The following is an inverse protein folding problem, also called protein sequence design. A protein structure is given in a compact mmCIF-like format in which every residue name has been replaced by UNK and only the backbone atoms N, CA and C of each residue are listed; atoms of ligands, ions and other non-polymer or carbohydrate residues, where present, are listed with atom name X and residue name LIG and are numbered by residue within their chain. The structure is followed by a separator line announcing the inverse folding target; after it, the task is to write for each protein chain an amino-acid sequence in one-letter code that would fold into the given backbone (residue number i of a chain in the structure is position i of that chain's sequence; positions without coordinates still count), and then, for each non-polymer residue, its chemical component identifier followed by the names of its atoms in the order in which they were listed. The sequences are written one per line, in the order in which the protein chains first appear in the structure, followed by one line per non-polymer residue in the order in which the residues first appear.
data_IF_951002569575
#
_entry.id   IF_951002569575
#
_cell.length_a   1.000
_cell.length_b   1.000
_cell.length_c   1.000
_cell.angle_alpha   90.00
_cell.angle_beta   90.00
_cell.angle_gamma   90.00
#
_symmetry.space_group_name_H-M   'P 1'
#
loop_
_entity.id
_entity.type
_entity.pdbx_description
1 polymer ?
#
# COMPACT_ATOMS: atom_id res chain seq x y z
N UNK A 1 -7.43 1.70 19.76
CA UNK A 1 -6.85 1.27 17.93
C UNK A 1 -5.83 0.28 18.04
N UNK A 2 -6.36 -0.13 16.83
CA UNK A 2 -5.67 -1.32 16.55
C UNK A 2 -4.90 -0.56 14.79
N UNK A 3 -3.68 -0.82 14.85
CA UNK A 3 -2.46 -0.70 13.55
C UNK A 3 -2.23 -1.66 12.83
N UNK A 4 -2.24 -1.63 11.51
CA UNK A 4 -1.96 -1.98 10.83
C UNK A 4 -0.44 -1.92 9.30
N UNK A 5 0.50 -2.04 9.83
CA UNK A 5 1.88 -1.22 9.16
C UNK A 5 1.55 -2.06 7.85
N UNK A 6 1.95 -1.21 6.64
CA UNK A 6 1.90 -1.78 5.69
C UNK A 6 3.20 -1.40 4.91
N UNK A 7 4.42 -2.21 4.77
CA UNK A 7 5.30 -2.04 4.28
C UNK A 7 5.60 -2.37 2.92
N UNK A 8 6.00 -1.98 2.04
CA UNK A 8 6.78 -2.29 0.66
C UNK A 8 8.17 -2.20 0.54
N UNK A 9 9.24 -1.84 1.76
CA UNK A 9 10.74 -1.65 1.61
C UNK A 9 11.22 -2.18 2.37
N UNK A 10 12.13 -2.94 2.73
CA UNK A 10 13.09 -2.92 4.04
C UNK A 10 13.09 -2.01 5.04
N UNK A 11 13.18 -0.60 4.46
CA UNK A 11 13.44 0.53 5.42
C UNK A 11 11.83 0.94 6.01
N UNK A 12 11.14 1.24 5.56
CA UNK A 12 9.72 0.94 6.18
C UNK A 12 9.60 -0.30 7.19
N UNK A 13 9.70 -1.26 6.54
CA UNK A 13 9.54 -2.43 7.87
C UNK A 13 10.31 -2.44 8.88
N UNK A 14 11.62 -1.93 8.77
CA UNK A 14 12.36 -1.71 10.40
C UNK A 14 11.69 -0.43 10.93
N UNK A 15 11.66 0.37 10.36
CA UNK A 15 11.14 1.71 10.89
C UNK A 15 9.09 1.67 11.34
N UNK A 16 8.52 0.98 10.64
CA UNK A 16 7.30 0.48 11.67
C UNK A 16 7.22 -0.48 12.42
N UNK A 17 8.42 -1.70 12.30
CA UNK A 17 8.98 -2.24 13.45
C UNK A 17 8.98 -1.51 14.59
N UNK A 18 9.96 -0.68 15.01
CA UNK A 18 10.17 0.36 15.32
C UNK A 18 9.40 1.00 16.40
N UNK A 19 8.40 1.41 15.58
CA UNK A 19 7.23 1.96 16.00
C UNK A 19 6.42 1.32 16.49
N UNK A 20 5.90 -0.12 15.81
CA UNK A 20 4.87 -0.92 16.96
C UNK A 20 5.39 -1.51 17.80
N UNK A 21 6.99 -1.24 18.98
CA UNK A 21 7.46 -1.61 19.35
C UNK A 21 7.34 -0.52 21.03
N UNK A 22 7.25 0.48 20.15
CA UNK A 22 7.71 1.74 20.75
C UNK A 22 6.19 3.08 21.36
N UNK A 23 5.09 2.53 20.51
CA UNK A 23 4.10 3.05 20.44
C UNK A 23 2.48 2.11 21.57
N UNK A 24 1.95 2.85 22.33
CA UNK A 24 1.29 2.03 23.02
C UNK A 24 -0.17 1.49 22.57
N UNK A 25 0.18 1.34 20.94
CA UNK A 25 -0.93 0.90 20.20
C UNK A 25 -0.68 -0.81 20.30
N UNK A 26 -1.96 -1.19 20.01
CA UNK A 26 -1.84 -2.44 19.16
C UNK A 26 -1.85 -2.46 17.95
N UNK A 27 -0.54 -3.06 17.35
CA UNK A 27 -0.29 -2.86 16.09
C UNK A 27 0.49 -4.34 15.60
N UNK A 28 0.68 -4.64 14.18
CA UNK A 28 0.80 -5.73 13.45
C UNK A 28 1.66 -5.37 12.30
N UNK A 29 2.31 -5.37 11.42
CA UNK A 29 3.27 -5.69 10.25
C UNK A 29 2.74 -6.75 9.43
N UNK A 30 2.77 -5.83 7.99
CA UNK A 30 2.45 -6.35 6.61
C UNK A 30 3.32 -6.18 5.80
N UNK A 31 4.29 -7.07 5.26
CA UNK A 31 4.99 -6.68 4.33
C UNK A 31 5.01 -7.39 3.01
N UNK A 32 5.22 -7.06 1.93
CA UNK A 32 4.97 -7.22 0.23
C UNK A 32 6.33 -7.46 -0.38
N UNK A 33 7.03 -8.18 -1.14
CA UNK A 33 5.88 -9.12 -1.77
C UNK A 33 5.41 -10.46 0.11
N UNK A 34 4.30 -10.80 0.12
CA UNK A 34 3.62 -12.32 1.06
C UNK A 34 3.26 -13.07 -0.06
N UNK A 35 3.85 -14.49 0.45
CA UNK A 35 2.69 -15.48 0.30
C UNK A 35 1.19 -16.17 0.89
N UNK A 36 0.91 -14.99 1.93
CA UNK A 36 -0.26 -14.94 2.39
C UNK A 36 -1.15 -14.32 1.54
N UNK A 37 -2.15 -15.21 0.73
CA UNK A 37 -3.11 -14.55 -0.49
C UNK A 37 -4.42 -15.28 0.15
N UNK A 38 -5.69 -13.98 0.20
CA UNK A 38 -6.56 -14.60 -0.02
C UNK A 38 -7.81 -14.46 -1.43
N UNK A 39 -8.34 -15.85 -1.43
CA UNK A 39 -8.88 -15.60 -2.59
C UNK A 39 -10.28 -15.29 -3.19
N UNK A 40 -10.62 -15.04 -1.42
CA UNK A 40 -11.96 -14.36 -1.52
C UNK A 40 -11.56 -12.39 -1.52
N UNK A 41 -10.77 -12.00 -1.53
CA UNK A 41 -10.23 -10.94 -2.40
C UNK A 41 -9.94 -10.88 -3.60
N UNK A 42 -10.09 -11.59 -4.47
CA UNK A 42 -10.58 -11.36 -5.73
C UNK A 42 -11.90 -10.96 -6.37
N UNK A 43 -12.30 -10.72 -5.31
CA UNK A 43 -13.96 -10.32 -5.20
C UNK A 43 -14.06 -8.80 -5.72
N UNK A 44 -12.96 -8.15 -4.98
CA UNK A 44 -12.64 -6.83 -5.05
C UNK A 44 -11.93 -6.07 -6.28
N UNK A 45 -11.46 -7.33 -7.37
CA UNK A 45 -11.15 -6.21 -8.55
C UNK A 45 -12.11 -5.95 -9.32
N UNK A 46 -13.15 -6.59 -8.43
CA UNK A 46 -14.43 -5.42 -9.70
C UNK A 46 -15.00 -4.36 -9.17
N UNK A 47 -15.12 -4.34 -7.48
CA UNK A 47 -15.11 -3.20 -6.85
C UNK A 47 -13.96 -1.63 -7.52
N UNK A 48 -12.62 -1.99 -7.48
CA UNK A 48 -11.77 -1.38 -7.09
C UNK A 48 -10.87 -1.21 -8.53
N UNK A 49 -10.70 0.41 -9.24
CA UNK A 49 -10.31 0.47 -10.75
C UNK A 49 -8.85 0.03 -10.46
N UNK A 50 -8.60 -1.33 -10.94
CA UNK A 50 -6.74 -1.66 -10.83
C UNK A 50 -6.31 -0.77 -11.89
N UNK A 51 -7.31 -0.59 -12.53
CA UNK A 51 -6.68 0.00 -14.49
C UNK A 51 -6.51 1.31 -14.44
N UNK A 52 -7.44 2.09 -13.04
CA UNK A 52 -7.00 3.57 -13.56
C UNK A 52 -5.50 3.91 -12.43
N UNK A 53 -5.04 2.91 -11.46
CA UNK A 53 -3.71 2.81 -10.78
C UNK A 53 -2.53 2.44 -11.56
N UNK A 54 -2.97 1.70 -12.58
CA UNK A 54 -2.08 0.72 -13.47
C UNK A 54 -1.66 1.88 -14.73
N UNK A 55 -2.98 3.22 -15.17
CA UNK A 55 -2.42 3.73 -15.60
C UNK A 55 -1.47 4.92 -15.22
N UNK A 56 -2.03 5.44 -13.78
CA UNK A 56 -0.95 6.27 -13.31
C UNK A 56 0.21 6.01 -13.63
N UNK A 57 0.64 4.41 -13.21
CA UNK A 57 2.13 3.69 -12.99
C UNK A 57 2.48 3.32 -14.19
N UNK A 58 2.07 3.72 -15.20
CA UNK A 58 2.30 3.44 -16.85
C UNK A 58 3.05 4.83 -17.34
N UNK A 59 2.06 5.83 -16.89
CA UNK A 59 2.65 7.37 -16.92
C UNK A 59 4.36 7.29 -16.45
N UNK A 60 4.21 7.10 -15.22
CA UNK A 60 5.82 7.05 -15.02
C UNK A 60 6.88 6.13 -15.26
N UNK A 61 6.15 4.99 -16.07
CA UNK A 61 7.41 4.06 -16.95
C UNK A 61 7.49 4.98 -18.15
N UNK A 62 6.64 5.57 -18.60
CA UNK A 62 6.75 6.14 -20.03
C UNK A 62 7.95 7.31 -20.14
N UNK A 63 8.05 7.85 -18.70
CA UNK A 63 8.77 8.83 -18.69
C UNK A 63 10.10 8.45 -18.14
N UNK A 64 10.31 7.48 -17.21
CA UNK A 64 11.64 6.91 -16.57
C UNK A 64 12.44 5.65 -17.20
N UNK A 65 11.94 5.27 -17.98
CA UNK A 65 12.69 4.18 -18.96
C UNK A 65 13.05 4.68 -20.62
N UNK A 66 13.14 4.53 -21.02
CA UNK A 66 13.69 5.37 -22.78
C UNK A 66 13.31 3.50 -23.66
N UNK A 67 13.70 2.47 -23.18
CA UNK A 67 13.31 1.44 -23.51
C UNK A 67 12.04 0.30 -24.05
N UNK A 68 11.76 0.62 -25.32
CA UNK A 68 10.08 -0.29 -25.62
C UNK A 68 9.92 -1.61 -24.72
N UNK A 69 10.68 -2.48 -24.90
CA UNK A 69 10.63 -3.38 -24.43
C UNK A 69 10.66 -3.67 -23.10
N UNK A 70 11.81 -2.89 -22.36
CA UNK A 70 11.94 -2.92 -20.98
C UNK A 70 10.60 -2.39 -20.56
N UNK A 71 9.87 -1.50 -21.29
CA UNK A 71 8.56 -0.97 -20.57
C UNK A 71 7.36 -1.91 -20.47
N UNK A 72 7.30 -2.64 -21.59
CA UNK A 72 6.70 -3.40 -22.08
C UNK A 72 6.46 -4.47 -21.35
N UNK A 73 7.66 -5.20 -21.26
CA UNK A 73 7.93 -6.21 -19.85
C UNK A 73 7.24 -5.97 -18.54
N UNK A 74 7.69 -4.68 -18.05
CA UNK A 74 7.54 -4.03 -16.51
C UNK A 74 5.96 -4.17 -16.76
N UNK A 75 5.12 -3.20 -17.38
CA UNK A 75 3.88 -3.17 -17.58
C UNK A 75 3.05 -4.22 -17.09
N UNK A 76 3.22 -5.15 -18.17
CA UNK A 76 2.91 -6.88 -18.23
C UNK A 76 3.07 -7.17 -16.99
N UNK A 77 4.28 -6.99 -15.97
CA UNK A 77 4.69 -7.35 -14.58
C UNK A 77 4.14 -6.79 -13.85
N UNK A 78 3.46 -5.49 -13.83
CA UNK A 78 2.68 -4.84 -12.75
C UNK A 78 1.15 -5.38 -13.01
N UNK A 79 0.85 -6.07 -14.17
CA UNK A 79 -0.65 -6.01 -14.10
C UNK A 79 -0.90 -7.23 -13.84
N UNK A 80 0.08 -8.49 -13.89
CA UNK A 80 -0.07 -9.64 -13.00
C UNK A 80 0.17 -9.52 -11.85
N UNK A 81 1.02 -8.63 -11.03
CA UNK A 81 1.28 -8.18 -9.81
C UNK A 81 0.31 -7.43 -8.77
N UNK A 82 -0.58 -6.63 -9.83
CA UNK A 82 -2.22 -6.10 -8.91
C UNK A 82 -2.62 -6.73 -8.46
N UNK A 83 -3.11 -7.87 -8.74
CA UNK A 83 -4.02 -8.83 -7.60
C UNK A 83 -3.52 -9.55 -6.89
N UNK A 84 -2.50 -10.11 -7.15
CA UNK A 84 -1.15 -10.39 -5.85
C UNK A 84 -1.43 -9.47 -5.09
N UNK A 85 -1.00 -8.14 -5.15
CA UNK A 85 -0.74 -7.29 -4.22
C UNK A 85 -2.22 -6.73 -3.27
N UNK A 86 -3.59 -7.04 -4.31
CA UNK A 86 -4.55 -6.75 -3.91
C UNK A 86 -5.10 -8.14 -3.22
N UNK A 87 -4.96 -8.97 -2.83
CA UNK A 87 -4.96 -10.87 -2.18
C UNK A 87 -4.54 -10.79 -1.06
N UNK A 88 -3.08 -10.01 -1.26
CA UNK A 88 -2.04 -10.20 0.11
C UNK A 88 -2.75 -8.96 1.52
N UNK A 89 -3.03 -7.89 0.38
CA UNK A 89 -3.49 -6.87 1.77
C UNK A 89 -5.11 -7.02 2.33
N UNK A 90 -5.61 -7.25 1.52
CA UNK A 90 -6.97 -7.66 1.47
C UNK A 90 -6.94 -8.87 2.19
N UNK A 91 -6.05 -9.89 2.85
CA UNK A 91 -5.55 -11.24 3.60
C UNK A 91 -5.20 -10.53 5.25
N UNK A 92 -4.52 -9.71 4.84
CA UNK A 92 -4.06 -8.61 6.07
C UNK A 92 -5.11 -8.36 6.79
N UNK A 93 -5.99 -7.38 6.11
CA UNK A 93 -7.02 -6.28 6.75
C UNK A 93 -8.20 -7.22 7.45
N UNK A 94 -8.12 -8.66 6.76
CA UNK A 94 -8.96 -9.83 7.20
C UNK A 94 -8.84 -10.27 8.40
N UNK A 95 -7.12 -10.54 8.33
CA UNK A 95 -6.58 -11.20 9.83
C UNK A 95 -6.64 -10.51 10.69
N UNK A 96 -6.29 -9.35 10.76
CA UNK A 96 -5.37 -8.58 11.74
C UNK A 96 -6.67 -7.66 12.17
N UNK A 97 -7.89 -7.59 11.04
CA UNK A 97 -9.20 -6.20 11.28
C UNK A 97 -8.56 -4.90 12.11
N UNK A 98 -7.29 -4.56 11.40
CA UNK A 98 -7.37 -3.03 12.43
C UNK A 98 -8.25 -1.62 12.24
N UNK A 99 -8.55 -1.19 12.97
CA UNK A 99 -8.83 -0.08 12.65
C UNK A 99 -8.38 1.28 12.01
N UNK A 100 -7.27 1.16 11.92
CA UNK A 100 -6.53 2.05 10.73
C UNK A 100 -5.35 0.97 9.95
N UNK A 101 -5.25 1.28 8.68
CA UNK A 101 -4.23 0.92 7.82
C UNK A 101 -3.32 2.21 8.09
N UNK A 102 -1.74 1.48 7.95
CA UNK A 102 -0.96 2.89 8.10
C UNK A 102 0.11 2.34 6.90
N UNK A 103 0.36 3.90 5.87
CA UNK A 103 1.02 3.38 4.71
C UNK A 103 1.97 4.16 4.26
N UNK A 104 3.67 4.36 4.19
CA UNK A 104 4.38 5.07 3.79
C UNK A 104 3.95 5.69 2.22
N UNK A 105 3.87 6.80 2.11
CA UNK A 105 2.92 7.38 1.08
C UNK A 105 1.84 6.88 0.36
N UNK A 106 0.57 7.67 0.03
CA UNK A 106 -0.12 6.80 -0.25
C UNK A 106 -1.17 6.38 -1.50
N UNK A 107 0.17 6.81 -2.97
CA UNK A 107 0.19 6.94 -4.47
C UNK A 107 1.02 6.17 -4.76
N UNK A 108 1.62 5.53 -4.68
CA UNK A 108 2.41 4.78 -5.11
C UNK A 108 2.15 3.84 -5.30
N UNK A 109 2.15 2.63 -6.33
CA UNK A 109 1.64 1.59 -7.01
C UNK A 109 1.08 0.40 -5.93
N UNK A 110 1.80 0.15 -4.95
CA UNK A 110 1.94 -1.11 -4.32
C UNK A 110 0.75 -0.57 -2.85
N UNK A 111 0.87 0.34 -2.72
CA UNK A 111 -0.02 1.69 -1.30
C UNK A 111 -1.47 2.03 -2.16
N UNK A 112 -1.57 2.43 -3.09
CA UNK A 112 -2.44 2.62 -3.64
C UNK A 112 -3.78 1.44 -3.90
N UNK A 113 -2.84 0.62 -4.02
CA UNK A 113 -3.98 -0.83 -4.21
C UNK A 113 -3.87 -1.06 -2.70
N UNK A 114 -3.23 -1.00 -1.84
CA UNK A 114 -3.63 -1.22 0.08
C UNK A 114 -4.37 0.36 0.21
N UNK A 115 -4.59 1.16 0.21
CA UNK A 115 -5.55 2.36 -0.07
C UNK A 115 -6.65 2.16 -0.24
N UNK A 116 -6.64 1.74 -1.71
CA UNK A 116 -8.46 1.08 -1.98
C UNK A 116 -9.13 -0.19 -1.30
N UNK A 117 -7.96 -0.95 -1.07
CA UNK A 117 -8.64 -1.82 -0.11
C UNK A 117 -9.30 -1.67 0.90
N UNK A 118 -8.05 -0.84 1.82
CA UNK A 118 -8.60 -0.31 2.77
C UNK A 118 -10.00 0.21 2.87
N UNK A 119 -10.09 1.04 1.84
CA UNK A 119 -11.59 2.30 1.62
C UNK A 119 -12.49 0.94 1.26
N UNK A 120 -12.79 0.16 0.32
CA UNK A 120 -13.60 -0.58 0.35
C UNK A 120 -13.84 -1.21 1.13
N UNK A 121 -12.83 -1.62 2.17
CA UNK A 121 -13.12 -2.89 3.46
C UNK A 121 -14.16 -1.69 4.93
N UNK A 122 -13.75 -0.23 4.98
CA UNK A 122 -14.14 0.84 5.52
C UNK A 122 -13.56 0.56 6.69
N UNK A 123 -11.94 0.84 6.43
CA UNK A 123 -10.80 1.02 6.91
C UNK A 123 -10.12 2.23 6.63
N UNK A 124 -9.73 2.78 7.79
CA UNK A 124 -9.23 4.56 7.77
C UNK A 124 -8.08 3.85 7.43
N UNK A 125 -7.46 4.97 6.97
CA UNK A 125 -6.01 4.78 6.25
C UNK A 125 -5.40 6.20 6.98
N UNK A 126 -3.91 5.74 7.86
CA UNK A 126 -3.20 7.10 7.93
C UNK A 126 -1.84 6.78 7.32
N UNK A 127 -1.15 8.30 6.43
CA UNK A 127 -0.50 8.58 5.38
C UNK A 127 0.64 8.92 6.34
N UNK A 128 1.91 7.93 5.93
CA UNK A 128 2.89 8.56 6.75
C UNK A 128 4.33 8.79 5.71
N UNK A 129 4.99 10.36 5.66
CA UNK A 129 5.84 10.60 4.99
C UNK A 129 7.25 11.20 6.39
N UNK A 130 8.37 11.76 5.38
CA UNK A 130 9.26 12.51 5.94
C UNK A 130 8.72 13.99 6.29
N UNK A 131 9.22 14.17 8.04
CA UNK A 131 8.58 15.36 8.59
C UNK A 131 9.64 16.27 7.77
N UNK A 132 8.95 17.60 7.90
CA UNK A 132 9.39 18.53 7.14
C UNK A 132 10.74 19.08 7.82
N UNK A 133 11.13 18.26 9.09
CA UNK A 133 12.35 18.66 9.88
C UNK A 133 13.16 17.37 10.10
N UNK A 134 15.08 17.16 10.04
CA UNK A 134 15.59 16.22 10.42
C UNK A 134 15.21 15.54 11.27
N UNK A 135 15.01 13.99 11.28
CA UNK A 135 14.49 13.32 12.02
C UNK A 135 12.45 13.09 12.73
N UNK A 136 11.80 13.56 11.84
CA UNK A 136 10.60 13.83 11.95
C UNK A 136 9.85 12.94 10.96
N UNK A 137 8.33 13.02 11.55
CA UNK A 137 7.34 12.05 10.20
C UNK A 137 6.71 12.72 10.43
N UNK A 138 5.84 13.10 9.69
CA UNK A 138 4.38 13.54 9.24
C UNK A 138 3.66 12.50 8.86
N UNK A 139 2.07 12.10 9.57
CA UNK A 139 1.07 11.61 9.41
C UNK A 139 -0.18 12.63 9.41
N UNK A 140 -0.99 12.13 8.17
CA UNK A 140 -1.78 12.89 7.82
C UNK A 140 -3.07 11.47 7.80
N UNK A 141 -4.23 11.87 8.52
CA UNK A 141 -5.34 10.85 8.62
C UNK A 141 -6.44 11.29 7.63
N UNK A 142 -6.50 11.93 6.38
CA UNK A 142 -7.50 12.63 4.97
C UNK A 142 -6.26 12.21 3.87
N UNK A 143 -5.31 12.61 3.70
CA UNK A 143 -4.33 12.45 2.74
C UNK A 143 -3.51 13.82 2.13
N UNK A 144 -2.68 13.41 1.12
CA UNK A 144 -1.46 14.55 0.71
C UNK A 144 -2.53 15.20 -0.09
N UNK A 145 -3.62 15.38 -0.44
CA UNK A 145 -4.20 15.87 -1.46
C UNK A 145 -5.97 16.04 -0.94
N UNK A 146 -6.64 16.41 -0.07
CA UNK A 146 -7.46 16.56 0.37
C UNK A 146 -8.58 17.81 -0.64
N UNK A 147 -9.13 17.35 -2.08
CA UNK A 147 -10.07 18.03 -2.24
C UNK A 147 -11.43 17.30 -1.52
#
# INVERSE_FOLDING_TARGET
MKLLFFAVTKHQYRYFGNLSKNLPYRSSLSFFPSLKLSLQGRKLLKEIDTQAILATKYKEIEVKYSNSLHKAFYKKLLQFQAPLVLMSIYHALTVHKPDYLVVWNGKKFHQEIAVEVAKVMGIQTIFFENGVLPNTTTMDFRGVNAT
#
